data_IF_296993324880
#
_entry.id   IF_296993324880
#
_cell.length_a   1.000
_cell.length_b   1.000
_cell.length_c   1.000
_cell.angle_alpha   90.00
_cell.angle_beta   90.00
_cell.angle_gamma   90.00
#
_symmetry.space_group_name_H-M   'P 1'
#
loop_
_entity.id
_entity.type
_entity.pdbx_description
1 polymer ?
#
# COMPACT_ATOMS: atom_id res chain seq x y z
N UNK A 1 -7.22 3.56 15.69
CA UNK A 1 -7.29 1.70 14.86
C UNK A 1 -7.89 1.61 13.73
N UNK A 2 -7.72 0.80 12.54
CA UNK A 2 -8.59 0.99 11.65
C UNK A 2 -9.57 -0.68 11.53
N UNK A 3 -10.64 -0.51 11.49
CA UNK A 3 -11.33 -2.42 11.77
C UNK A 3 -11.52 -3.01 10.02
N UNK A 4 -11.89 -4.55 10.19
CA UNK A 4 -12.17 -4.65 9.18
C UNK A 4 -13.69 -4.48 8.72
N UNK A 5 -13.87 -3.88 7.06
CA UNK A 5 -15.02 -3.61 7.19
C UNK A 5 -15.33 -1.85 6.81
N UNK A 6 -13.93 -0.99 7.34
CA UNK A 6 -14.11 0.18 7.33
C UNK A 6 -13.88 1.24 5.86
N UNK A 7 -14.45 1.67 5.70
CA UNK A 7 -14.51 2.37 4.11
C UNK A 7 -13.11 3.20 4.50
N UNK A 8 -12.25 3.25 3.64
CA UNK A 8 -11.62 4.18 3.46
C UNK A 8 -10.75 5.05 1.95
N UNK A 9 -10.11 5.93 1.67
CA UNK A 9 -9.29 6.55 1.01
C UNK A 9 -8.36 7.19 0.93
N UNK A 10 -7.67 7.48 -0.23
CA UNK A 10 -6.38 7.71 -0.56
C UNK A 10 -5.71 8.04 0.92
N UNK A 11 -6.31 9.45 1.27
CA UNK A 11 -5.57 9.97 2.15
C UNK A 11 -5.42 9.94 3.55
N UNK A 12 -6.27 8.81 3.88
CA UNK A 12 -6.97 7.88 5.41
C UNK A 12 -5.40 7.33 5.48
N UNK A 13 -4.62 7.92 7.19
CA UNK A 13 -3.79 7.43 7.63
C UNK A 13 -4.01 5.80 8.06
N UNK A 14 -3.60 4.68 7.78
CA UNK A 14 -3.44 3.73 7.69
C UNK A 14 -2.71 2.73 9.40
N UNK A 15 -1.70 3.39 9.31
CA UNK A 15 -0.79 2.74 10.57
C UNK A 15 0.45 3.63 11.13
N UNK A 16 1.64 2.69 11.30
CA UNK A 16 2.90 3.39 11.58
C UNK A 16 3.53 2.06 10.95
N UNK A 17 4.50 2.39 10.66
CA UNK A 17 5.97 1.41 10.25
C UNK A 17 6.19 0.99 11.22
N UNK A 18 6.79 -0.25 11.43
CA UNK A 18 7.10 -1.21 12.58
C UNK A 18 8.56 -2.41 12.14
N UNK A 19 8.34 -3.32 13.35
CA UNK A 19 9.60 -4.54 12.99
C UNK A 19 8.75 -5.45 13.50
N UNK A 20 7.61 -6.09 13.39
CA UNK A 20 6.94 -7.12 14.27
C UNK A 20 6.99 -8.22 13.78
N UNK A 21 7.51 -9.01 12.73
CA UNK A 21 7.93 -9.91 11.72
C UNK A 21 9.28 -9.88 11.76
N UNK A 22 9.40 -11.11 10.38
CA UNK A 22 10.59 -11.47 9.91
C UNK A 22 11.09 -10.05 9.25
N UNK A 23 12.29 -9.45 9.93
CA UNK A 23 12.62 -8.31 9.48
C UNK A 23 14.29 -8.10 9.65
N UNK A 24 14.97 -7.18 9.00
CA UNK A 24 16.35 -6.88 10.06
C UNK A 24 16.27 -5.43 10.26
N UNK A 25 15.39 -4.77 10.52
CA UNK A 25 15.13 -3.48 10.26
C UNK A 25 14.03 -2.94 10.35
N UNK A 26 13.35 -1.87 10.72
CA UNK A 26 12.07 -1.08 10.55
C UNK A 26 11.76 -0.70 9.41
N UNK A 27 10.80 -0.85 8.57
CA UNK A 27 10.63 -0.81 6.82
C UNK A 27 9.07 -1.40 7.21
N UNK A 28 8.79 -0.27 5.99
CA UNK A 28 7.08 -0.86 5.30
C UNK A 28 7.38 -1.80 4.13
N UNK A 29 6.82 -2.75 4.28
CA UNK A 29 6.59 -3.99 3.42
C UNK A 29 5.18 -3.66 2.51
N UNK A 30 5.13 -3.90 1.31
CA UNK A 30 3.78 -3.45 0.54
C UNK A 30 3.68 -4.08 -0.26
N UNK A 31 2.56 -5.00 -0.66
CA UNK A 31 2.27 -5.94 -1.62
C UNK A 31 1.15 -5.57 -2.26
N UNK A 32 0.75 -5.60 -3.63
CA UNK A 32 -0.61 -5.81 -4.70
C UNK A 32 -0.46 -6.77 -5.13
N UNK A 33 -2.07 -7.30 -5.01
CA UNK A 33 -2.60 -8.17 -5.60
C UNK A 33 -3.35 -8.05 -6.23
N UNK A 34 -3.67 -8.76 -7.54
CA UNK A 34 -4.85 -8.97 -8.29
C UNK A 34 -4.75 -9.89 -9.15
N UNK A 35 -6.64 -10.56 -9.00
CA UNK A 35 -6.95 -11.86 -9.40
C UNK A 35 -6.22 -13.05 -8.48
N UNK A 36 -5.82 -12.81 -7.24
CA UNK A 36 -5.20 -13.84 -6.27
C UNK A 36 -3.17 -13.35 -6.27
N UNK A 37 -3.25 -12.88 -7.46
CA UNK A 37 -1.61 -13.16 -7.72
C UNK A 37 -0.46 -11.60 -7.71
N UNK A 38 0.32 -12.34 -6.54
CA UNK A 38 1.22 -10.98 -6.42
C UNK A 38 1.89 -10.07 -7.87
N UNK A 39 1.56 -9.26 -7.62
CA UNK A 39 2.12 -7.79 -9.31
C UNK A 39 3.65 -7.59 -8.73
N UNK A 40 4.19 -6.88 -9.33
CA UNK A 40 5.78 -5.45 -9.52
C UNK A 40 4.44 -4.24 -8.97
N UNK A 41 4.74 -3.97 -7.41
CA UNK A 41 3.81 -2.25 -7.11
C UNK A 41 4.44 -1.64 -7.87
N UNK A 42 6.04 -1.45 -8.73
CA UNK A 42 6.74 -0.45 -9.00
C UNK A 42 5.58 0.39 -10.15
N UNK A 43 4.54 -0.89 -11.59
CA UNK A 43 3.97 -0.22 -12.18
C UNK A 43 2.86 0.64 -11.73
N UNK A 44 1.92 0.42 -10.19
CA UNK A 44 1.05 0.95 -10.17
C UNK A 44 1.30 2.02 -9.81
N UNK A 45 2.56 2.86 -8.68
CA UNK A 45 3.01 3.56 -8.59
C UNK A 45 3.22 4.54 -9.49
N UNK A 46 3.99 4.45 -11.04
CA UNK A 46 3.63 4.96 -11.95
C UNK A 46 2.92 5.77 -12.65
N UNK A 47 1.33 4.22 -12.57
CA UNK A 47 0.07 4.56 -12.99
C UNK A 47 -0.50 5.47 -12.28
N UNK A 48 -0.35 5.47 -11.17
CA UNK A 48 -1.14 6.60 -10.33
C UNK A 48 -0.54 7.81 -10.53
N UNK A 49 0.81 8.14 -10.50
CA UNK A 49 1.27 9.67 -10.94
C UNK A 49 1.10 9.81 -11.85
N UNK A 50 0.96 9.48 -12.84
CA UNK A 50 0.21 9.95 -14.17
C UNK A 50 -1.07 9.96 -14.50
N UNK A 51 -1.91 9.34 -13.86
CA UNK A 51 -3.60 9.72 -13.39
C UNK A 51 -3.61 10.71 -12.16
N UNK A 52 -2.66 11.37 -11.47
CA UNK A 52 -3.20 12.64 -10.56
C UNK A 52 -2.32 13.73 -11.25
N UNK A 53 -1.62 13.57 -12.36
CA UNK A 53 -1.42 14.78 -13.09
C UNK A 53 -2.01 15.42 -14.19
N UNK A 54 -3.50 14.36 -14.54
CA UNK A 54 -4.04 14.97 -15.51
C UNK A 54 -5.47 14.80 -14.86
N UNK A 55 -6.21 16.03 -14.78
CA UNK A 55 -7.50 15.70 -14.31
C UNK A 55 -8.70 15.37 -15.44
#
# INVERSE_FOLDING_TARGET
MLKIGEKITAANRLGRTGSSGRCAGPHLHREIRRDDKTVNPLAFFRAGRRISQHP
#
